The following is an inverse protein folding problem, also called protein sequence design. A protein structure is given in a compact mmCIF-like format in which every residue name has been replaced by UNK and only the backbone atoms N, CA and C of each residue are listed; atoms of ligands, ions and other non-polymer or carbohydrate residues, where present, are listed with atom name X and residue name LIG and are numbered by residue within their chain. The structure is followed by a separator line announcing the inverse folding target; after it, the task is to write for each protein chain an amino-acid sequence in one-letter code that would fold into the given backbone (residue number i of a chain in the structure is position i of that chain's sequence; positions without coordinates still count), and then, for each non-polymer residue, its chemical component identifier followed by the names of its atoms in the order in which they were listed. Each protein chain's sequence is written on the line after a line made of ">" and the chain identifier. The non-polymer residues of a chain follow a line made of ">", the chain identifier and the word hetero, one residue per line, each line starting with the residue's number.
data_IF_851500782913
#
_entry.id   IF_851500782913
#
_cell.length_a   1.000
_cell.length_b   1.000
_cell.length_c   1.000
_cell.angle_alpha   90.00
_cell.angle_beta   90.00
_cell.angle_gamma   90.00
#
_symmetry.space_group_name_H-M   'P 1'
#
loop_
_entity.id
_entity.type
_entity.pdbx_description
1 polymer ?
#
# COMPACT_ATOMS: atom_id res chain seq x y z
N UNK A 1 -86.27 39.42 27.95
CA UNK A 1 -85.83 37.81 27.68
C UNK A 1 -84.59 37.85 26.14
N UNK A 2 -83.58 37.19 26.91
CA UNK A 2 -82.46 36.25 26.31
C UNK A 2 -81.80 36.76 24.61
N UNK A 3 -80.39 36.96 24.86
CA UNK A 3 -80.10 36.37 24.26
C UNK A 3 -77.85 36.67 24.70
N UNK A 4 -78.00 35.53 25.18
CA UNK A 4 -77.21 34.27 24.97
C UNK A 4 -75.43 34.63 24.04
N UNK A 5 -75.04 34.35 25.05
CA UNK A 5 -73.32 34.53 25.08
C UNK A 5 -72.73 33.36 23.86
N UNK A 6 -72.11 33.74 22.89
CA UNK A 6 -71.43 32.16 22.15
C UNK A 6 -70.09 32.51 22.19
N UNK A 7 -69.38 31.61 22.93
CA UNK A 7 -67.98 32.28 22.51
C UNK A 7 -67.04 30.88 21.62
N UNK A 8 -66.86 31.29 20.48
CA UNK A 8 -65.97 30.96 19.15
C UNK A 8 -64.82 30.32 19.93
N UNK A 9 -64.87 28.33 20.05
CA UNK A 9 -63.83 27.48 19.97
C UNK A 9 -63.68 27.35 18.58
N UNK A 10 -62.67 27.70 18.09
CA UNK A 10 -62.47 26.90 16.84
C UNK A 10 -60.58 26.80 16.68
N UNK A 11 -60.56 25.24 16.45
CA UNK A 11 -59.45 24.34 16.76
C UNK A 11 -58.37 24.54 16.34
N UNK A 12 -57.29 24.38 16.52
CA UNK A 12 -55.92 24.76 16.33
C UNK A 12 -55.77 23.05 15.51
N UNK A 13 -55.77 23.31 14.12
CA UNK A 13 -55.59 22.11 13.39
C UNK A 13 -53.96 22.34 12.95
N UNK A 14 -53.49 21.84 13.38
CA UNK A 14 -51.53 21.45 13.88
C UNK A 14 -51.58 20.09 12.52
N UNK A 15 -50.99 20.53 11.41
CA UNK A 15 -50.12 20.10 10.32
C UNK A 15 -49.38 18.70 10.89
N UNK A 16 -49.59 17.52 10.34
CA UNK A 16 -48.78 16.94 10.31
C UNK A 16 -47.27 16.82 9.70
N UNK A 17 -46.21 16.81 10.70
CA UNK A 17 -45.21 17.06 10.15
C UNK A 17 -44.96 15.65 9.04
N UNK A 18 -45.00 15.15 7.81
CA UNK A 18 -44.68 13.99 7.65
C UNK A 18 -43.01 14.24 7.42
N UNK A 19 -42.87 13.48 8.03
CA UNK A 19 -40.75 12.80 8.60
C UNK A 19 -40.83 12.62 6.64
N UNK A 20 -39.95 13.36 6.44
CA UNK A 20 -39.37 12.79 4.98
C UNK A 20 -37.96 11.93 5.13
N UNK A 21 -38.73 10.95 4.82
CA UNK A 21 -37.60 9.29 5.18
C UNK A 21 -36.50 9.90 4.10
N UNK A 22 -35.14 10.06 4.87
CA UNK A 22 -34.30 9.92 3.07
C UNK A 22 -33.72 8.83 2.93
N UNK A 23 -34.59 8.31 2.10
CA UNK A 23 -34.17 7.20 1.19
C UNK A 23 -32.68 7.52 1.22
N UNK A 24 -32.00 6.47 1.64
CA UNK A 24 -30.40 6.65 1.48
C UNK A 24 -30.03 5.53 0.21
N UNK A 25 -30.01 6.18 -1.07
CA UNK A 25 -29.79 4.65 -2.17
C UNK A 25 -28.78 4.13 -1.86
N UNK A 26 -29.71 3.20 -1.84
CA UNK A 26 -28.99 1.02 -1.27
C UNK A 26 -27.88 0.69 -2.48
N UNK A 27 -27.58 1.41 -3.50
CA UNK A 27 -26.29 1.32 -4.60
C UNK A 27 -25.57 2.25 -4.28
N UNK A 28 -24.83 2.19 -3.45
CA UNK A 28 -23.82 2.58 -3.35
C UNK A 28 -22.70 1.73 -4.22
N UNK A 29 -21.72 1.43 -5.03
CA UNK A 29 -20.83 0.96 -6.01
C UNK A 29 -19.98 0.28 -4.41
N UNK A 30 -20.05 -1.01 -4.48
CA UNK A 30 -19.44 -1.65 -3.20
C UNK A 30 -17.53 -1.42 -3.16
N UNK A 31 -17.08 -0.24 -2.69
CA UNK A 31 -15.93 0.09 -2.61
C UNK A 31 -16.27 0.54 -1.10
N UNK A 32 -15.05 -0.04 -0.38
CA UNK A 32 -15.28 1.05 1.50
C UNK A 32 -14.56 2.26 1.06
N UNK A 33 -14.72 2.97 2.06
CA UNK A 33 -14.42 4.54 1.81
C UNK A 33 -12.89 4.54 1.41
N UNK A 34 -12.03 3.59 2.58
CA UNK A 34 -11.12 3.66 2.33
C UNK A 34 -10.36 3.14 0.94
N UNK A 35 -10.97 2.20 0.20
CA UNK A 35 -10.35 1.94 -1.00
C UNK A 35 -10.63 3.14 -2.18
N UNK A 36 -11.69 3.60 -1.64
CA UNK A 36 -11.95 5.22 -2.69
C UNK A 36 -10.49 6.23 -2.29
N UNK A 37 -10.74 6.44 -0.70
CA UNK A 37 -9.43 7.34 -0.87
C UNK A 37 -7.95 6.85 -1.02
N UNK A 38 -7.73 5.69 -1.06
CA UNK A 38 -6.44 5.49 -1.92
C UNK A 38 -6.23 5.49 -3.01
N UNK A 39 -7.45 4.96 -3.88
CA UNK A 39 -7.52 5.06 -5.19
C UNK A 39 -7.83 6.45 -5.76
N UNK A 40 -8.20 7.51 -5.29
CA UNK A 40 -8.62 8.57 -5.79
C UNK A 40 -7.29 9.53 -5.36
N UNK A 41 -6.52 9.42 -4.22
CA UNK A 41 -5.38 10.23 -4.21
C UNK A 41 -4.44 9.10 -3.28
N UNK A 42 -3.63 8.21 -4.33
CA UNK A 42 -2.30 7.50 -4.08
C UNK A 42 -1.34 8.03 -3.51
N UNK A 43 -0.94 7.59 -2.39
CA UNK A 43 0.43 7.78 -1.68
C UNK A 43 1.48 7.48 -2.30
N UNK A 44 3.06 7.80 -2.39
CA UNK A 44 3.75 7.66 -2.95
C UNK A 44 3.79 6.49 -3.73
N UNK A 45 3.22 7.44 -4.93
CA UNK A 45 3.43 7.08 -6.17
C UNK A 45 4.56 7.23 -7.04
N UNK A 46 5.28 6.87 -7.54
CA UNK A 46 6.73 7.15 -8.26
C UNK A 46 7.72 6.18 -8.10
N UNK A 47 9.14 6.50 -8.73
CA UNK A 47 10.23 5.63 -9.05
C UNK A 47 11.57 5.86 -7.70
N UNK A 48 12.16 4.81 -7.78
CA UNK A 48 13.63 5.13 -7.02
C UNK A 48 14.53 4.40 -8.00
N UNK A 49 15.40 5.50 -7.81
CA UNK A 49 17.00 4.83 -8.70
C UNK A 49 17.50 3.11 -8.85
N UNK A 50 17.08 2.55 -9.77
CA UNK A 50 17.24 0.95 -9.67
C UNK A 50 18.92 0.49 -9.39
N UNK A 51 19.62 1.46 -9.42
CA UNK A 51 21.34 1.22 -9.28
C UNK A 51 21.84 1.42 -8.09
N UNK A 52 20.92 2.16 -7.39
CA UNK A 52 21.38 2.06 -5.88
C UNK A 52 21.51 1.11 -5.49
N UNK A 53 22.33 0.30 -4.16
CA UNK A 53 22.81 -0.66 -3.80
C UNK A 53 21.40 -0.73 -1.92
N UNK A 54 21.29 0.27 -2.02
CA UNK A 54 19.83 0.37 -0.67
C UNK A 54 18.67 0.32 -1.52
N UNK A 55 18.33 0.42 -2.61
CA UNK A 55 16.94 -0.11 -3.04
C UNK A 55 16.72 -1.29 -3.70
N UNK A 56 15.79 -1.88 -3.01
CA UNK A 56 15.52 -3.03 -2.87
C UNK A 56 13.78 -2.80 -4.20
N UNK A 57 14.09 -3.68 -5.62
CA UNK A 57 12.88 -3.38 -6.46
C UNK A 57 12.43 -4.74 -6.79
N UNK A 58 11.12 -4.83 -6.11
CA UNK A 58 10.23 -6.06 -6.42
C UNK A 58 9.32 -5.69 -7.33
N UNK A 59 9.15 -6.63 -8.77
CA UNK A 59 7.94 -6.73 -9.72
C UNK A 59 7.28 -7.84 -9.66
N UNK A 60 6.60 -8.01 -9.53
CA UNK A 60 5.35 -9.07 -9.16
C UNK A 60 3.97 -8.89 -10.34
N UNK A 61 3.32 -9.68 -10.52
CA UNK A 61 1.95 -9.63 -11.25
C UNK A 61 2.56 -10.38 -12.76
N UNK A 62 1.47 -10.27 -13.66
CA UNK A 62 1.50 -10.91 -14.82
C UNK A 62 0.40 -10.07 -15.91
N UNK A 63 0.82 -9.45 -16.96
CA UNK A 63 0.06 -8.89 -17.91
C UNK A 63 -1.27 -9.87 -17.94
N UNK A 64 -0.85 -11.20 -18.19
CA UNK A 64 -2.41 -12.12 -18.14
C UNK A 64 -3.48 -11.75 -17.68
N UNK A 65 -2.96 -11.47 -16.11
CA UNK A 65 -4.27 -11.55 -14.93
C UNK A 65 -4.64 -9.89 -14.76
N UNK A 66 -3.95 -9.39 -15.40
CA UNK A 66 -4.04 -7.75 -15.59
C UNK A 66 -3.82 -6.60 -14.33
N UNK A 67 -3.04 -7.47 -13.49
CA UNK A 67 -2.43 -7.10 -12.30
C UNK A 67 -0.90 -7.35 -12.14
N UNK A 68 -0.01 -5.81 -12.24
CA UNK A 68 1.36 -5.79 -12.21
C UNK A 68 1.59 -5.00 -11.60
N UNK A 69 2.27 -5.05 -10.44
CA UNK A 69 3.04 -4.07 -9.88
C UNK A 69 4.45 -4.41 -9.23
N UNK A 70 5.18 -3.08 -9.29
CA UNK A 70 6.25 -2.32 -9.38
C UNK A 70 6.77 -1.71 -8.05
N UNK A 71 7.19 -2.28 -7.01
CA UNK A 71 7.42 -1.90 -5.71
C UNK A 71 9.00 -1.61 -5.18
N UNK A 72 9.24 -0.30 -4.77
CA UNK A 72 10.78 -0.05 -4.77
C UNK A 72 10.91 0.79 -3.02
N UNK A 73 11.68 0.24 -2.22
CA UNK A 73 12.06 0.39 -1.21
C UNK A 73 13.31 0.65 -0.78
N UNK A 74 13.76 1.80 -0.02
CA UNK A 74 14.90 2.49 -0.03
C UNK A 74 15.11 2.09 1.57
N UNK A 75 16.37 1.42 2.08
CA UNK A 75 16.55 1.18 3.39
C UNK A 75 18.09 1.96 3.91
N UNK A 76 17.81 2.62 5.32
CA UNK A 76 19.02 2.95 5.73
C UNK A 76 19.90 2.48 6.22
N UNK A 77 21.05 2.73 6.62
CA UNK A 77 22.53 2.25 7.48
C UNK A 77 21.58 1.13 8.70
N UNK A 78 20.78 1.76 9.12
CA UNK A 78 20.42 1.09 10.64
C UNK A 78 18.97 -0.43 10.33
N UNK A 79 19.61 -0.34 8.44
CA UNK A 79 18.20 -1.41 8.16
C UNK A 79 16.69 -1.36 8.43
N UNK A 80 16.70 0.11 8.39
CA UNK A 80 14.91 0.48 8.52
C UNK A 80 14.79 1.24 7.03
N UNK A 81 13.12 0.86 6.52
CA UNK A 81 12.90 1.35 5.14
C UNK A 81 12.55 3.06 5.45
N UNK A 82 13.51 3.48 4.59
CA UNK A 82 13.04 5.14 4.75
C UNK A 82 12.20 6.14 3.75
N UNK A 83 12.25 5.26 2.55
CA UNK A 83 11.21 5.84 1.41
C UNK A 83 10.87 4.36 1.14
N UNK A 84 9.53 4.58 0.43
CA UNK A 84 8.93 3.74 -0.39
C UNK A 84 8.24 4.33 -1.77
N UNK A 85 8.60 3.52 -3.00
CA UNK A 85 7.87 4.23 -4.01
C UNK A 85 6.98 2.95 -4.62
N UNK A 86 5.99 3.42 -5.30
CA UNK A 86 5.07 2.63 -6.50
C UNK A 86 4.63 2.81 -7.56
N UNK A 87 4.80 1.89 -8.14
CA UNK A 87 3.59 1.30 -9.68
C UNK A 87 2.97 0.61 -9.69
N UNK A 88 1.55 1.00 -10.01
CA UNK A 88 1.02 -0.57 -10.60
C UNK A 88 0.18 -0.41 -11.15
N UNK A 89 -0.33 -1.26 -12.37
CA UNK A 89 -1.13 -1.46 -12.84
C UNK A 89 -2.45 -2.31 -13.07
N UNK A 90 -3.29 -2.08 -12.84
CA UNK A 90 -4.36 -3.22 -12.48
C UNK A 90 -6.12 -2.47 -12.05
N UNK A 91 -6.84 -3.32 -11.11
CA UNK A 91 -7.55 -2.98 -10.77
C UNK A 91 -7.53 -2.30 -10.11
N UNK A 92 -8.66 -1.18 -9.22
CA UNK A 92 -8.93 -0.33 -8.19
C UNK A 92 -8.71 -0.48 -6.72
N UNK A 93 -9.04 -1.76 -6.62
CA UNK A 93 -8.35 -2.62 -5.28
C UNK A 93 -6.76 -2.92 -5.15
N UNK A 94 -6.46 -3.08 -6.42
CA UNK A 94 -5.05 -3.48 -6.44
C UNK A 94 -4.33 -2.08 -6.05
N UNK A 95 -4.93 -1.19 -7.25
CA UNK A 95 -3.85 0.58 -6.39
C UNK A 95 -4.13 0.85 -4.76
N UNK A 96 -5.42 0.83 -4.56
CA UNK A 96 -5.41 0.51 -3.21
C UNK A 96 -4.90 0.52 -2.08
N UNK A 97 -4.76 -1.41 -2.05
CA UNK A 97 -3.49 -2.29 -1.64
C UNK A 97 -2.54 -2.00 -1.90
N UNK A 98 -1.56 -1.14 -3.11
CA UNK A 98 -0.72 -0.91 -3.01
C UNK A 98 -0.15 0.39 -2.27
N UNK A 99 -0.88 1.23 -2.45
CA UNK A 99 -0.62 2.46 -1.81
C UNK A 99 -0.98 2.45 -0.41
N UNK A 100 -1.86 1.90 0.59
CA UNK A 100 -1.83 1.20 1.85
C UNK A 100 -0.44 0.58 2.42
N UNK A 101 -0.52 -0.46 1.34
CA UNK A 101 1.36 -0.95 2.13
C UNK A 101 2.31 -0.19 1.77
N UNK A 102 2.64 0.77 1.03
CA UNK A 102 4.10 1.82 1.13
C UNK A 102 3.51 2.86 2.42
N UNK A 103 2.22 3.32 2.80
CA UNK A 103 2.65 4.05 4.09
C UNK A 103 2.77 2.88 5.33
N UNK A 104 1.81 1.61 5.09
CA UNK A 104 2.46 1.16 6.31
C UNK A 104 3.61 0.61 6.45
N UNK A 105 4.50 0.23 5.64
CA UNK A 105 6.08 -0.44 5.38
C UNK A 105 6.98 0.88 5.46
N UNK A 106 6.89 2.01 5.57
CA UNK A 106 7.66 3.10 5.95
C UNK A 106 7.78 3.48 7.17
N UNK A 107 9.44 3.04 7.58
CA UNK A 107 9.47 3.41 8.59
C UNK A 107 9.44 2.05 9.88
N UNK A 108 9.25 1.20 9.06
CA UNK A 108 9.47 -0.20 9.83
C UNK A 108 11.00 -0.90 9.47
N UNK A 109 11.50 -2.05 9.93
CA UNK A 109 12.37 -2.72 10.01
C UNK A 109 11.87 -4.04 8.46
N UNK A 110 13.33 -4.86 7.76
CA UNK A 110 13.00 -5.58 7.02
C UNK A 110 12.38 -6.63 7.61
N UNK A 111 12.63 -6.85 8.84
CA UNK A 111 11.81 -8.15 8.74
C UNK A 111 10.54 -8.21 9.46
N UNK A 112 9.70 -7.01 10.38
CA UNK A 112 8.56 -6.60 10.24
C UNK A 112 7.81 -6.37 8.97
N UNK A 113 8.57 -5.71 7.70
CA UNK A 113 7.98 -5.50 6.82
C UNK A 113 7.69 -6.78 5.84
N UNK A 114 8.63 -7.82 5.81
CA UNK A 114 8.37 -9.35 5.68
C UNK A 114 7.45 -10.15 6.42
N UNK A 115 6.79 -9.72 7.69
CA UNK A 115 5.81 -10.55 8.54
C UNK A 115 4.45 -9.60 8.14
N UNK A 116 4.01 -8.48 7.05
CA UNK A 116 2.63 -7.85 6.66
C UNK A 116 2.06 -9.00 6.10
N UNK A 117 1.18 -9.51 5.94
CA UNK A 117 0.48 -10.17 5.49
C UNK A 117 -0.89 -10.18 4.75
N UNK A 118 -1.51 -10.24 3.63
CA UNK A 118 -2.61 -10.45 2.83
C UNK A 118 -3.39 -10.25 3.81
N UNK A 119 -3.97 -11.08 4.82
CA UNK A 119 -4.67 -10.64 5.61
C UNK A 119 -5.23 -9.50 6.61
N UNK A 120 -3.94 -8.97 6.49
CA UNK A 120 -4.18 -7.59 7.36
C UNK A 120 -4.11 -6.68 6.51
N UNK A 121 -3.95 -6.28 5.62
CA UNK A 121 -4.44 -5.44 4.44
C UNK A 121 -5.25 -5.75 3.91
N UNK A 122 -6.33 -6.80 3.81
CA UNK A 122 -7.63 -7.17 3.50
C UNK A 122 -8.37 -6.54 4.57
N UNK A 123 -8.41 -6.86 5.79
CA UNK A 123 -9.03 -6.57 6.83
C UNK A 123 -9.00 -4.90 6.92
N UNK A 124 -8.05 -4.38 6.58
CA UNK A 124 -8.14 -2.93 6.89
C UNK A 124 -8.53 -1.93 5.76
N UNK A 125 -8.86 -2.95 4.37
CA UNK A 125 -9.41 -2.01 2.94
C UNK A 125 -10.80 -2.31 2.98
N UNK A 126 -11.49 -3.55 4.10
CA UNK A 126 -12.58 -3.72 4.23
C UNK A 126 -12.63 -4.54 2.95
N UNK A 127 -12.01 -5.51 2.12
CA UNK A 127 -11.93 -6.28 1.21
C UNK A 127 -12.90 -7.18 1.02
N UNK A 128 -13.80 -7.19 -0.04
CA UNK A 128 -14.84 -8.41 -0.62
C UNK A 128 -14.09 -9.33 -0.94
N UNK A 129 -14.42 -10.49 -0.56
CA UNK A 129 -13.75 -12.20 -0.58
C UNK A 129 -12.66 -12.22 -2.19
N UNK A 130 -14.09 -11.51 -3.03
CA UNK A 130 -13.22 -11.73 -4.69
C UNK A 130 -12.49 -11.24 -5.03
N UNK A 131 -11.98 -9.98 -4.11
CA UNK A 131 -10.51 -8.70 -4.16
C UNK A 131 -9.59 -9.13 -3.52
N UNK A 132 -9.19 -11.05 -2.84
CA UNK A 132 -8.65 -10.55 -2.01
C UNK A 132 -6.72 -11.03 -2.25
N UNK A 133 -7.16 -11.74 -4.58
CA UNK A 133 -5.78 -11.47 -4.74
C UNK A 133 -5.09 -10.42 -5.02
N UNK A 134 -5.58 -8.58 -4.90
CA UNK A 134 -5.02 -7.93 -4.75
C UNK A 134 -4.42 -7.61 -3.67
N UNK A 135 -4.48 -8.12 -2.56
CA UNK A 135 -3.88 -7.85 -0.99
C UNK A 135 -2.53 -8.99 -1.14
N UNK A 136 -2.62 -10.02 -1.99
CA UNK A 136 -1.82 -10.90 -2.44
C UNK A 136 -0.59 -10.30 -2.81
N UNK A 137 -0.93 -9.40 -4.11
CA UNK A 137 0.08 -9.28 -4.90
C UNK A 137 0.88 -8.38 -4.34
N UNK A 138 0.45 -7.57 -3.00
CA UNK A 138 1.12 -6.50 -2.19
C UNK A 138 1.73 -7.18 -1.31
N UNK A 139 1.06 -8.16 -0.81
CA UNK A 139 2.65 -9.26 0.31
C UNK A 139 3.68 -9.25 -0.42
N UNK A 140 3.49 -10.14 -1.83
CA UNK A 140 4.41 -11.13 -2.77
C UNK A 140 5.68 -9.52 -3.37
N UNK A 141 4.78 -8.63 -3.41
CA UNK A 141 5.78 -7.55 -3.98
C UNK A 141 6.61 -7.06 -2.94
N UNK A 142 6.29 -6.83 -1.61
CA UNK A 142 7.25 -6.62 -0.53
C UNK A 142 8.45 -7.94 0.06
N UNK A 143 7.80 -8.72 -0.23
CA UNK A 143 9.13 -10.35 -0.20
C UNK A 143 10.13 -9.91 -0.98
N UNK A 144 9.33 -10.22 -2.44
CA UNK A 144 10.40 -9.54 -3.87
C UNK A 144 11.11 -8.14 -3.77
N UNK A 145 10.81 -7.32 -3.17
CA UNK A 145 11.20 -6.40 -3.10
C UNK A 145 12.92 -6.35 -1.85
N UNK A 146 12.17 -7.21 -0.66
CA UNK A 146 13.07 -7.33 0.46
C UNK A 146 14.10 -8.57 -0.13
N UNK A 147 13.72 -9.60 -0.85
CA UNK A 147 14.78 -10.45 -1.45
C UNK A 147 15.99 -9.70 -2.52
N UNK A 148 15.31 -8.60 -3.56
CA UNK A 148 16.31 -7.85 -4.44
C UNK A 148 16.92 -7.24 -3.59
N UNK A 149 16.85 -6.30 -2.15
CA UNK A 149 17.76 -5.81 -1.33
C UNK A 149 18.67 -6.77 -0.44
N UNK A 150 18.27 -7.55 -0.68
CA UNK A 150 19.09 -8.70 0.25
C UNK A 150 19.89 -9.25 -0.50
N UNK A 151 19.94 -9.62 -1.68
CA UNK A 151 20.50 -10.23 -2.95
C UNK A 151 21.65 -9.17 -3.36
N UNK A 152 21.19 -8.04 -3.56
CA UNK A 152 22.43 -6.73 -3.99
C UNK A 152 23.04 -7.28 -2.83
N UNK A 153 23.23 -7.07 -1.52
CA UNK A 153 24.11 -6.67 -0.73
C UNK A 153 24.80 -8.29 -0.30
N UNK A 154 24.72 -9.42 -1.01
CA UNK A 154 24.83 -10.45 -0.96
C UNK A 154 26.10 -10.29 -1.68
N UNK A 155 25.94 -9.95 -2.70
CA UNK A 155 26.95 -10.17 -4.20
C UNK A 155 27.72 -9.15 -3.80
N UNK A 156 27.48 -7.54 -3.51
CA UNK A 156 28.59 -6.95 -2.70
C UNK A 156 29.27 -7.72 -2.04
N UNK A 157 29.02 -8.28 -0.78
CA UNK A 157 29.55 -9.10 -0.04
C UNK A 157 31.06 -9.53 -0.72
N UNK A 158 30.40 -10.57 -1.64
CA UNK A 158 31.08 -11.46 -2.31
C UNK A 158 32.10 -10.91 -3.33
N UNK A 159 31.73 -10.06 -3.63
CA UNK A 159 32.67 -8.84 -4.80
C UNK A 159 34.10 -8.64 -4.31
N UNK A 160 33.91 -7.90 -2.57
CA UNK A 160 34.52 -7.19 -2.06
C UNK A 160 35.78 -8.61 -1.14
N UNK A 161 35.56 -9.67 -1.28
CA UNK A 161 36.02 -10.72 -0.70
C UNK A 161 37.09 -11.65 -1.73
N UNK A 162 37.04 -11.46 -3.28
CA UNK A 162 37.39 -11.50 -4.00
C UNK A 162 38.53 -10.63 -4.83
N UNK A 163 38.06 -9.28 -4.59
CA UNK A 163 38.88 -8.15 -4.77
C UNK A 163 40.23 -8.07 -3.94
N UNK A 164 40.06 -8.79 -2.80
CA UNK A 164 41.06 -8.72 -1.40
C UNK A 164 42.14 -9.74 -1.87
N UNK A 165 41.60 -10.97 -2.47
CA UNK A 165 42.58 -12.11 -2.90
C UNK A 165 43.36 -11.65 -3.99
N UNK A 166 42.66 -10.81 -4.91
CA UNK A 166 43.69 -10.65 -5.94
C UNK A 166 44.95 -9.53 -5.93
N UNK A 167 44.18 -8.49 -4.49
CA UNK A 167 45.19 -7.51 -4.12
C UNK A 167 47.05 -8.66 -3.25
N UNK A 168 46.62 -9.12 -2.82
CA UNK A 168 47.89 -10.33 -1.82
C UNK A 168 48.53 -10.69 -3.24
N UNK A 169 48.67 -10.91 -4.18
CA UNK A 169 49.41 -11.80 -5.42
C UNK A 169 49.91 -10.96 -6.00
N UNK A 170 49.98 -9.61 -6.14
CA UNK A 170 51.33 -8.15 -7.11
C UNK A 170 52.26 -8.53 -6.39
N UNK A 171 52.46 -8.80 -4.55
CA UNK A 171 53.55 -8.36 -3.59
C UNK A 171 54.88 -8.76 -3.88
N UNK A 172 54.82 -10.05 -4.57
CA UNK A 172 55.90 -11.10 -4.28
C UNK A 172 56.88 -11.45 -5.30
N UNK A 173 56.86 -10.28 -6.40
CA UNK A 173 58.02 -10.52 -7.39
C UNK A 173 58.64 -9.59 -7.67
N UNK A 174 59.35 -8.79 -7.05
CA UNK A 174 60.38 -7.25 -6.91
C UNK A 174 61.38 -7.11 -5.84
N UNK A 175 62.28 -8.37 -5.78
CA UNK A 175 63.27 -8.12 -5.13
C UNK A 175 64.15 -9.53 -5.90
N UNK A 176 64.96 -9.81 -6.72
CA UNK A 176 66.09 -10.18 -7.13
C UNK A 176 66.63 -9.60 -9.02
N UNK A 177 67.57 -8.55 -8.63
CA UNK A 177 68.23 -8.49 -9.61
C UNK A 177 69.68 -7.84 -9.06
#
# INVERSE_FOLDING_TARGET
>A
MLRSTLQSAASSITRPKVARVVIQPIIARGYHEKVISHYERPRNVGSLPKNDIDVGTGLVGAPACGDVMKLQIRVDENGIISDVKFKTFGCGSAIASSSYLTERVKGLSLEDAGMIKNTDIAKELCLPPVKLHCSMLAEDAIRSAIRDYKSKRKTLGSTISASQEASSSVGASASAA
#
